data_IF_510299067533
#
_entry.id   IF_510299067533
#
_cell.length_a   1.000
_cell.length_b   1.000
_cell.length_c   1.000
_cell.angle_alpha   90.00
_cell.angle_beta   90.00
_cell.angle_gamma   90.00
#
_symmetry.space_group_name_H-M   'P 1'
#
loop_
_entity.id
_entity.type
_entity.pdbx_description
1 polymer ?
#
# COMPACT_ATOMS: atom_id res chain seq x y z
N UNK A 1 -8.71 11.47 1.37
CA UNK A 1 -7.81 11.11 0.30
C UNK A 1 -6.22 10.42 0.66
N UNK A 2 -5.34 9.72 0.45
CA UNK A 2 -4.69 9.32 1.13
C UNK A 2 -3.58 9.97 -0.39
N UNK A 3 -2.31 10.35 0.63
CA UNK A 3 -1.46 11.28 -0.92
C UNK A 3 -0.24 10.35 -0.89
N UNK A 4 0.14 9.85 -2.01
CA UNK A 4 1.20 8.86 -2.22
C UNK A 4 2.43 10.07 -2.98
N UNK A 5 3.83 10.17 -2.52
CA UNK A 5 4.77 10.95 -3.46
C UNK A 5 6.00 10.37 -4.11
N UNK A 6 6.68 10.54 -4.89
CA UNK A 6 8.14 10.09 -4.94
C UNK A 6 7.63 8.60 -5.01
N UNK A 7 6.79 7.98 -5.93
CA UNK A 7 6.65 6.88 -6.44
C UNK A 7 7.87 6.17 -7.14
N UNK A 8 8.63 5.41 -6.59
CA UNK A 8 9.49 4.59 -7.81
C UNK A 8 9.37 3.32 -7.51
N UNK A 9 9.15 2.41 -8.67
CA UNK A 9 9.41 1.18 -9.02
C UNK A 9 10.59 0.53 -8.48
N UNK A 10 10.86 -0.40 -8.11
CA UNK A 10 11.73 -1.42 -7.35
C UNK A 10 12.57 -2.61 -8.19
N UNK A 11 11.35 -3.48 -8.16
CA UNK A 11 11.45 -4.81 -8.92
C UNK A 11 9.94 -5.16 -9.51
N UNK A 12 9.93 -6.04 -10.45
CA UNK A 12 8.52 -6.30 -10.71
C UNK A 12 8.84 -8.00 -10.74
N UNK A 13 8.04 -8.60 -10.38
CA UNK A 13 8.11 -9.98 -9.75
C UNK A 13 7.36 -10.95 -9.05
N UNK A 14 6.51 -11.96 -9.68
CA UNK A 14 5.51 -12.70 -8.67
C UNK A 14 4.63 -12.21 -9.40
N UNK A 15 3.48 -12.31 -8.55
CA UNK A 15 2.32 -11.55 -8.40
C UNK A 15 2.14 -10.25 -8.38
N UNK A 16 3.04 -9.47 -8.46
CA UNK A 16 3.08 -7.86 -8.71
C UNK A 16 4.74 -7.22 -8.31
N UNK A 17 4.26 -5.81 -8.00
CA UNK A 17 5.59 -4.74 -8.68
C UNK A 17 5.73 -4.34 -7.15
N UNK A 18 6.83 -3.77 -6.89
CA UNK A 18 7.67 -3.53 -5.46
C UNK A 18 7.82 -1.85 -5.89
N UNK A 19 7.12 -1.08 -5.04
CA UNK A 19 7.38 0.38 -5.14
C UNK A 19 8.17 0.96 -4.13
N UNK A 20 9.02 1.67 -3.61
CA UNK A 20 9.01 2.58 -2.89
C UNK A 20 8.15 4.16 -2.60
N UNK A 21 7.45 4.47 -1.59
CA UNK A 21 7.07 5.70 -1.98
C UNK A 21 7.04 6.46 -0.93
N UNK A 22 6.79 7.95 -0.59
CA UNK A 22 6.90 8.77 0.84
C UNK A 22 4.96 8.65 0.77
N UNK A 23 4.72 8.34 2.27
CA UNK A 23 3.10 8.90 2.28
C UNK A 23 2.66 10.55 2.35
N UNK A 24 2.57 11.43 1.20
CA UNK A 24 2.61 12.90 1.43
C UNK A 24 1.83 13.33 2.68
N UNK A 25 0.43 12.98 3.15
CA UNK A 25 -0.12 13.50 4.13
C UNK A 25 0.10 12.49 5.54
N UNK A 26 1.12 11.61 5.50
CA UNK A 26 1.53 11.03 6.49
C UNK A 26 0.07 9.94 7.24
N UNK A 27 0.78 8.88 8.37
CA UNK A 27 -0.78 7.90 8.74
C UNK A 27 -1.32 8.62 9.99
N UNK A 28 -2.26 8.08 8.95
CA UNK A 28 -3.62 8.69 10.15
C UNK A 28 -3.96 7.78 11.37
N UNK A 29 -3.51 8.61 12.71
CA UNK A 29 -3.87 8.16 14.13
C UNK A 29 -4.59 8.03 14.22
N UNK A 30 -5.70 9.28 14.08
CA UNK A 30 -6.59 9.26 15.43
C UNK A 30 -7.94 10.07 15.01
N UNK A 31 -9.14 10.00 14.92
CA UNK A 31 -10.22 11.37 14.57
C UNK A 31 -9.82 12.42 15.84
N UNK A 32 -9.44 13.55 15.70
CA UNK A 32 -9.79 14.41 16.38
C UNK A 32 -11.11 14.80 16.61
N UNK A 33 -12.29 14.70 17.21
CA UNK A 33 -13.52 15.20 17.70
C UNK A 33 -13.41 16.89 17.44
N UNK A 34 -12.42 17.76 18.56
CA UNK A 34 -12.70 19.15 18.85
C UNK A 34 -12.33 19.87 17.46
N UNK A 35 -11.79 19.28 16.34
CA UNK A 35 -10.95 20.05 15.53
C UNK A 35 -11.60 19.09 14.21
N UNK A 36 -12.16 18.48 14.42
CA UNK A 36 -13.54 17.85 13.33
C UNK A 36 -12.47 17.43 12.05
N UNK A 37 -10.92 16.84 12.42
CA UNK A 37 -10.47 16.37 11.20
C UNK A 37 -9.14 15.35 11.99
N UNK A 38 -8.64 14.35 10.63
CA UNK A 38 -7.80 13.02 10.75
C UNK A 38 -6.13 13.59 11.55
N UNK A 39 -6.17 13.38 12.55
CA UNK A 39 -4.89 13.47 13.54
C UNK A 39 -3.73 12.35 12.50
N UNK A 40 -2.18 12.85 11.71
CA UNK A 40 -1.44 12.09 10.91
C UNK A 40 -0.46 12.41 11.72
N UNK A 41 0.00 11.21 11.72
CA UNK A 41 1.93 11.22 12.35
C UNK A 41 2.51 11.96 10.73
N UNK A 42 3.76 12.39 10.80
CA UNK A 42 5.02 13.18 9.55
C UNK A 42 4.36 11.97 8.99
N UNK A 43 5.15 12.46 7.60
CA UNK A 43 5.66 11.52 6.62
C UNK A 43 6.73 10.62 6.57
N UNK A 44 5.91 9.36 5.93
CA UNK A 44 6.76 7.88 6.43
C UNK A 44 7.00 7.59 4.99
N UNK A 45 8.24 7.42 4.58
CA UNK A 45 8.98 6.10 3.81
C UNK A 45 8.76 4.88 3.88
N UNK A 46 7.74 4.57 2.62
CA UNK A 46 7.20 3.03 2.87
C UNK A 46 7.32 2.17 1.87
N UNK A 47 7.92 0.88 1.69
CA UNK A 47 7.83 0.02 0.73
C UNK A 47 6.26 -0.75 0.10
N UNK A 48 5.72 -0.03 -0.75
CA UNK A 48 4.62 -1.66 -0.91
C UNK A 48 4.63 -2.13 -2.12
N UNK A 49 3.80 -3.36 -2.23
CA UNK A 49 4.09 -4.32 -2.91
C UNK A 49 2.47 -4.12 -4.13
N UNK A 50 2.16 -4.22 -5.30
CA UNK A 50 1.25 -4.00 -5.55
C UNK A 50 1.03 -5.40 -6.70
N UNK A 51 -0.36 -5.64 -6.25
CA UNK A 51 -0.23 -6.79 -7.21
C UNK A 51 -1.23 -6.71 -8.41
N UNK A 52 -0.50 -7.00 -9.30
CA UNK A 52 -1.02 -6.72 -10.63
C UNK A 52 -1.61 -8.05 -11.62
N UNK A 53 -2.23 -8.12 -12.67
CA UNK A 53 -2.63 -9.08 -13.43
C UNK A 53 -3.48 -10.17 -12.69
N UNK A 54 -3.91 -10.35 -11.15
CA UNK A 54 -4.84 -10.74 -10.62
C UNK A 54 -6.24 -11.12 -12.03
N UNK A 55 -6.28 -12.09 -12.51
CA UNK A 55 -7.45 -12.48 -13.49
C UNK A 55 -8.02 -13.42 -12.69
N UNK A 56 -7.51 -14.11 -12.17
CA UNK A 56 -8.18 -15.54 -11.45
C UNK A 56 -7.60 -15.90 -10.14
N UNK A 57 -8.46 -15.54 -8.76
CA UNK A 57 -7.58 -15.98 -7.64
C UNK A 57 -7.38 -17.76 -7.64
N UNK A 58 -5.99 -17.89 -7.99
CA UNK A 58 -5.57 -19.45 -7.96
C UNK A 58 -4.50 -20.10 -6.63
N UNK A 59 -4.21 -20.83 -6.11
CA UNK A 59 -2.94 -21.53 -5.39
C UNK A 59 -2.07 -20.99 -5.33
N UNK A 60 -1.38 -20.68 -6.60
CA UNK A 60 -0.27 -19.94 -6.61
C UNK A 60 -0.11 -18.57 -5.92
N UNK A 61 -1.09 -17.99 -6.26
CA UNK A 61 -1.31 -16.57 -5.55
C UNK A 61 -1.39 -16.47 -3.94
N UNK A 62 -2.17 -16.90 -3.66
CA UNK A 62 -2.66 -17.70 -2.36
C UNK A 62 -1.75 -18.27 -1.39
N UNK A 63 -0.38 -18.89 -2.11
CA UNK A 63 0.71 -19.55 -1.72
C UNK A 63 1.64 -18.26 -1.11
N UNK A 64 1.90 -17.25 -2.31
CA UNK A 64 2.44 -16.28 -2.09
C UNK A 64 1.71 -15.08 -1.16
N UNK A 65 0.72 -14.80 -0.99
CA UNK A 65 0.18 -14.18 0.04
C UNK A 65 -0.02 -14.74 1.02
N UNK A 66 0.25 -16.04 1.26
CA UNK A 66 0.65 -16.72 2.75
C UNK A 66 1.80 -16.44 3.26
N UNK A 67 3.01 -17.06 2.26
CA UNK A 67 4.14 -16.35 2.32
C UNK A 67 4.54 -14.67 3.20
N UNK A 68 3.48 -14.10 2.60
CA UNK A 68 3.60 -12.33 2.92
C UNK A 68 2.95 -12.56 4.48
N UNK A 69 2.17 -13.21 4.45
CA UNK A 69 1.23 -13.01 5.73
C UNK A 69 2.67 -13.25 6.73
N UNK A 70 2.82 -14.58 6.58
CA UNK A 70 3.65 -15.05 7.78
C UNK A 70 5.03 -14.20 8.30
N UNK A 71 5.21 -13.52 6.81
CA UNK A 71 6.62 -12.47 6.88
C UNK A 71 6.10 -11.02 7.61
N UNK A 72 4.85 -10.85 8.10
CA UNK A 72 4.20 -9.48 8.31
C UNK A 72 4.29 -9.70 10.11
N UNK A 73 4.21 -11.10 10.44
CA UNK A 73 5.22 -10.59 11.64
C UNK A 73 6.48 -11.01 12.16
N UNK A 74 7.65 -10.23 11.54
CA UNK A 74 8.72 -10.05 11.58
C UNK A 74 8.93 -8.71 10.85
N UNK A 75 8.18 -7.55 10.62
CA UNK A 75 8.23 -6.59 9.67
C UNK A 75 8.24 -6.25 8.90
N UNK A 76 7.96 -4.98 7.99
CA UNK A 76 8.26 -4.09 7.05
C UNK A 76 7.15 -4.16 5.95
N UNK A 77 6.15 -4.70 5.49
CA UNK A 77 5.14 -4.32 3.99
C UNK A 77 4.10 -4.48 4.56
N UNK A 78 3.56 -3.00 4.73
CA UNK A 78 1.64 -2.64 4.83
C UNK A 78 1.81 -3.04 3.15
N UNK A 79 0.75 -4.07 3.06
CA UNK A 79 -0.14 -4.59 2.04
C UNK A 79 -1.17 -3.58 2.51
N UNK A 80 -1.40 -2.43 1.33
CA UNK A 80 -2.51 -2.15 1.43
C UNK A 80 -3.36 -2.88 -0.15
N UNK A 81 -4.54 -3.25 0.14
CA UNK A 81 -5.03 -4.48 -0.63
C UNK A 81 -6.40 -3.04 -1.53
N UNK A 82 -5.87 -2.45 -2.58
CA UNK A 82 -6.82 -1.14 -2.68
C UNK A 82 -7.47 -1.80 -4.08
N UNK A 83 -8.66 -2.79 -3.57
CA UNK A 83 -9.66 -2.73 -4.38
C UNK A 83 -10.30 -1.50 -5.09
N UNK A 84 -10.21 -1.76 -6.64
CA UNK A 84 -11.37 -0.89 -7.15
C UNK A 84 -10.34 0.03 -8.06
N UNK A 85 -10.46 -0.03 -9.53
CA UNK A 85 -9.73 0.74 -10.57
C UNK A 85 -9.85 2.37 -10.73
N UNK A 86 -10.57 3.33 -9.75
CA UNK A 86 -10.86 4.45 -9.64
C UNK A 86 -9.59 5.36 -8.79
N UNK A 87 -8.90 4.32 -7.69
CA UNK A 87 -7.76 5.08 -6.73
C UNK A 87 -6.96 5.11 -7.51
N UNK A 88 -6.12 4.79 -8.60
CA UNK A 88 -4.92 4.84 -9.51
C UNK A 88 -5.29 6.08 -9.91
N UNK A 89 -6.86 6.91 -10.87
CA UNK A 89 -6.68 8.10 -11.63
C UNK A 89 -6.66 8.94 -10.78
N UNK A 90 -6.80 9.08 -9.50
CA UNK A 90 -6.80 10.16 -8.06
C UNK A 90 -4.78 9.92 -7.96
N UNK A 91 -4.37 9.12 -8.15
CA UNK A 91 -2.51 9.49 -8.04
C UNK A 91 -2.19 9.86 -8.62
N UNK A 92 -2.55 10.06 -9.74
CA UNK A 92 -2.06 10.87 -11.51
C UNK A 92 -1.89 12.16 -11.70
N UNK A 93 -3.21 12.69 -10.44
CA UNK A 93 -3.23 14.25 -10.76
C UNK A 93 -2.31 14.98 -9.87
#
# INVERSE_FOLDING_TARGET
>A
MISLINIKEIVKGGFGTIYYVKWGDGRIDEWDIKNQQWKRFSRREMVLKFFDGIEDINDDFLNEMAIHLKTIETRSILFMELRNSQIFDDFRR
#
